data_IF_467158796983
#
_entry.id   IF_467158796983
#
_cell.length_a   1.000
_cell.length_b   1.000
_cell.length_c   1.000
_cell.angle_alpha   90.00
_cell.angle_beta   90.00
_cell.angle_gamma   90.00
#
_symmetry.space_group_name_H-M   'P 1'
#
loop_
_entity.id
_entity.type
_entity.pdbx_description
1 polymer ?
#
# COMPACT_ATOMS: atom_id res chain seq x y z
N UNK A 1 -20.29 5.98 -18.02
CA UNK A 1 -20.53 4.34 -17.19
C UNK A 1 -19.64 4.93 -16.11
N UNK A 2 -20.60 4.61 -14.96
CA UNK A 2 -19.96 4.74 -13.93
C UNK A 2 -18.43 3.92 -13.99
N UNK A 3 -16.83 3.98 -13.75
CA UNK A 3 -15.60 3.20 -13.47
C UNK A 3 -15.91 2.81 -11.78
N UNK A 4 -16.87 1.33 -11.72
CA UNK A 4 -16.30 0.80 -10.43
C UNK A 4 -15.36 0.95 -9.46
N UNK A 5 -14.20 0.83 -10.76
CA UNK A 5 -12.96 0.52 -10.20
C UNK A 5 -12.56 1.44 -8.87
N UNK A 6 -11.44 0.94 -7.63
CA UNK A 6 -10.80 1.74 -6.88
C UNK A 6 -9.82 2.39 -7.35
N UNK A 7 -10.24 4.04 -6.53
CA UNK A 7 -8.62 4.74 -7.02
C UNK A 7 -7.65 4.68 -5.82
N UNK A 8 -6.24 5.47 -5.89
CA UNK A 8 -5.21 5.32 -4.99
C UNK A 8 -5.80 5.91 -3.88
N UNK A 9 -6.84 7.36 -3.73
CA UNK A 9 -7.18 7.35 -2.70
C UNK A 9 -8.20 6.55 -1.37
N UNK A 10 -8.68 5.21 -2.19
CA UNK A 10 -9.54 4.33 -1.68
C UNK A 10 -8.55 3.21 -1.15
N UNK A 11 -7.16 3.14 -1.63
CA UNK A 11 -6.08 2.05 -1.11
C UNK A 11 -5.81 3.05 -0.47
N UNK A 12 -5.52 4.48 -0.03
CA UNK A 12 -4.88 4.67 1.31
C UNK A 12 -5.78 4.98 2.14
N UNK A 13 -7.18 5.14 1.79
CA UNK A 13 -8.25 5.09 2.76
C UNK A 13 -8.17 4.02 3.90
N UNK A 14 -8.20 2.88 2.72
CA UNK A 14 -7.90 1.40 3.25
C UNK A 14 -6.77 1.21 4.27
N UNK A 15 -5.43 1.39 4.12
CA UNK A 15 -4.29 1.32 4.44
C UNK A 15 -4.08 2.34 6.02
N UNK A 16 -4.90 3.55 5.79
CA UNK A 16 -5.36 4.71 6.89
C UNK A 16 -5.96 3.80 8.27
N UNK A 17 -6.75 3.52 7.96
CA UNK A 17 -8.02 2.63 8.62
C UNK A 17 -7.22 1.71 9.08
N UNK A 18 -6.55 0.61 8.43
CA UNK A 18 -5.95 -0.45 9.44
C UNK A 18 -5.26 0.29 10.42
N UNK A 19 -4.49 1.60 10.18
CA UNK A 19 -3.58 2.11 11.14
C UNK A 19 -4.49 2.04 12.58
N UNK A 20 -5.51 3.31 11.80
CA UNK A 20 -6.29 3.94 12.97
C UNK A 20 -6.88 2.29 14.40
N UNK A 21 -7.15 1.08 13.64
CA UNK A 21 -7.55 0.10 14.50
C UNK A 21 -6.58 -0.46 15.08
N UNK A 22 -5.23 -0.17 14.81
CA UNK A 22 -4.37 -0.66 15.32
C UNK A 22 -3.56 0.35 16.22
N UNK A 23 -3.81 1.60 16.37
CA UNK A 23 -3.17 2.43 17.18
C UNK A 23 -1.71 3.00 16.43
N UNK A 24 -1.16 2.70 15.25
CA UNK A 24 0.15 2.53 15.04
C UNK A 24 0.25 2.49 13.32
N UNK A 25 1.35 2.54 12.65
CA UNK A 25 1.67 2.41 11.61
C UNK A 25 2.31 1.21 10.85
N UNK A 26 2.84 0.69 12.25
CA UNK A 26 3.77 -0.44 11.90
C UNK A 26 3.43 -1.82 11.32
N UNK A 27 2.55 -1.70 11.21
CA UNK A 27 1.48 -2.96 11.19
C UNK A 27 1.44 -3.11 9.64
N UNK A 28 1.56 -2.40 8.89
CA UNK A 28 0.58 -1.62 7.19
C UNK A 28 2.43 -1.99 6.83
N UNK A 29 1.92 -2.44 5.44
CA UNK A 29 2.95 -2.97 4.14
C UNK A 29 2.32 -3.08 3.25
N UNK A 30 3.14 -2.85 1.87
CA UNK A 30 2.80 -3.02 1.01
C UNK A 30 2.74 -4.19 0.33
N UNK A 31 1.55 -5.20 -0.27
CA UNK A 31 1.42 -5.77 -0.58
C UNK A 31 0.53 -6.00 -1.83
N UNK A 32 1.32 -5.75 -2.72
CA UNK A 32 -0.08 -5.86 -4.21
C UNK A 32 -0.84 -6.61 -4.76
N UNK A 33 -0.26 -8.13 -4.28
CA UNK A 33 -0.97 -9.55 -5.24
C UNK A 33 -1.02 -9.12 -6.58
N UNK A 34 -0.25 -8.34 -7.20
CA UNK A 34 0.27 -8.62 -8.63
C UNK A 34 0.54 -9.73 -8.94
N UNK A 35 -0.01 -10.47 -10.41
CA UNK A 35 -0.41 -11.92 -11.00
C UNK A 35 -1.02 -12.35 -10.04
N UNK A 36 -1.75 -12.16 -9.33
CA UNK A 36 -2.69 -13.11 -8.33
C UNK A 36 -3.78 -13.33 -9.51
N UNK A 37 -4.11 -13.09 -10.70
CA UNK A 37 -4.97 -13.80 -11.34
C UNK A 37 -6.06 -13.06 -11.89
N UNK A 38 -6.30 -11.46 -11.31
CA UNK A 38 -6.68 -10.62 -11.79
C UNK A 38 -6.15 -9.95 -12.93
N UNK A 39 -7.30 -9.50 -14.12
CA UNK A 39 -6.78 -8.69 -15.33
C UNK A 39 -6.74 -7.34 -15.02
N UNK A 40 -5.39 -6.55 -15.72
CA UNK A 40 -5.21 -4.89 -15.30
C UNK A 40 -6.56 -4.38 -14.86
N UNK A 41 -7.90 -4.53 -15.94
CA UNK A 41 -8.89 -3.47 -16.08
C UNK A 41 -9.39 -3.88 -14.56
N UNK A 42 -9.32 -4.64 -13.53
CA UNK A 42 -10.22 -4.86 -12.15
C UNK A 42 -8.90 -4.26 -11.10
N UNK A 43 -7.67 -3.81 -11.42
CA UNK A 43 -6.61 -3.38 -10.27
C UNK A 43 -7.29 -1.83 -10.52
N UNK A 44 -7.10 -1.19 -9.16
CA UNK A 44 -7.37 0.19 -8.94
C UNK A 44 -6.70 0.80 -9.95
N UNK A 45 -7.36 2.31 -10.46
CA UNK A 45 -7.26 3.19 -11.37
C UNK A 45 -5.51 3.55 -11.23
N UNK A 46 -5.30 3.77 -11.97
CA UNK A 46 -3.67 4.20 -12.61
C UNK A 46 -2.23 2.98 -11.82
N UNK A 47 -3.18 2.26 -10.90
CA UNK A 47 -2.23 0.69 -10.88
C UNK A 47 -1.92 -0.64 -11.28
N UNK A 48 -2.35 -0.30 -12.27
CA UNK A 48 -2.57 -1.29 -13.25
C UNK A 48 -0.86 -2.10 -13.35
N UNK A 49 0.11 -1.35 -13.56
CA UNK A 49 1.20 -2.37 -13.86
C UNK A 49 2.05 -2.01 -12.90
N UNK A 50 3.09 -3.07 -12.29
CA UNK A 50 4.15 -2.95 -11.29
C UNK A 50 4.93 -1.24 -11.01
N UNK A 51 5.53 -1.13 -11.95
CA UNK A 51 5.67 0.25 -12.27
C UNK A 51 5.31 1.41 -11.88
N UNK A 52 3.88 1.64 -10.80
CA UNK A 52 2.89 2.35 -10.65
C UNK A 52 2.99 2.33 -9.18
N UNK A 53 3.25 1.12 -8.42
CA UNK A 53 3.04 1.02 -7.19
C UNK A 53 3.93 2.09 -6.09
N UNK A 54 4.74 2.94 -6.85
CA UNK A 54 5.23 3.94 -6.38
C UNK A 54 4.38 5.12 -5.83
N UNK A 55 3.28 5.16 -6.48
CA UNK A 55 2.28 6.07 -6.58
C UNK A 55 1.63 6.47 -5.03
N UNK A 56 1.17 4.71 -4.62
CA UNK A 56 0.44 4.61 -3.20
C UNK A 56 1.56 5.30 -2.10
N UNK A 57 3.30 5.40 -2.44
CA UNK A 57 3.76 6.06 -1.12
C UNK A 57 3.97 8.05 -1.41
N UNK A 58 3.72 7.94 -2.75
CA UNK A 58 3.58 9.44 -2.88
C UNK A 58 2.33 9.96 -2.08
N UNK A 59 1.32 9.50 -2.53
CA UNK A 59 -0.32 9.82 -2.10
C UNK A 59 0.20 9.62 -0.59
N UNK A 60 0.85 8.81 0.09
CA UNK A 60 1.18 8.44 1.80
C UNK A 60 1.61 9.80 2.16
N UNK A 61 2.55 10.27 1.53
CA UNK A 61 3.95 11.76 1.30
C UNK A 61 2.93 12.75 1.92
N UNK A 62 1.77 12.67 0.84
CA UNK A 62 0.84 13.78 0.31
C UNK A 62 -0.25 13.90 1.51
N UNK A 63 -0.64 12.91 2.28
CA UNK A 63 -1.24 12.97 3.42
C UNK A 63 -0.60 13.05 4.81
N UNK A 64 0.93 13.78 4.99
CA UNK A 64 1.34 14.06 5.94
C UNK A 64 2.33 12.83 6.74
N UNK A 65 2.18 11.46 5.75
CA UNK A 65 3.00 10.22 6.64
C UNK A 65 4.53 10.82 6.37
N UNK A 66 5.57 10.65 7.39
CA UNK A 66 6.60 10.66 7.52
C UNK A 66 7.45 9.81 6.97
N UNK A 67 8.84 10.59 6.29
CA UNK A 67 9.30 9.37 5.19
C UNK A 67 9.54 8.36 6.11
N UNK A 68 9.87 7.93 7.53
CA UNK A 68 10.11 6.65 7.92
C UNK A 68 8.80 5.69 8.42
N UNK A 69 7.51 6.66 8.36
CA UNK A 69 6.00 5.81 8.12
C UNK A 69 6.10 5.35 6.61
N UNK A 70 6.67 6.31 5.54
CA UNK A 70 6.39 5.76 3.93
C UNK A 70 7.61 4.27 3.86
N UNK A 71 8.71 4.73 4.17
CA UNK A 71 9.42 3.64 4.01
C UNK A 71 9.25 2.03 5.01
N UNK A 72 8.51 2.54 5.98
CA UNK A 72 7.89 1.26 6.93
C UNK A 72 6.55 0.87 5.86
N UNK A 73 5.66 1.28 5.28
CA UNK A 73 4.80 0.89 4.77
C UNK A 73 5.41 0.14 3.50
N UNK A 74 6.82 0.76 2.76
CA UNK A 74 7.19 0.52 1.39
C UNK A 74 8.01 -0.85 1.83
N UNK A 75 8.82 -1.28 2.94
CA UNK A 75 9.56 -2.30 3.20
C UNK A 75 9.82 -2.55 4.18
N UNK A 76 10.28 -1.42 5.33
CA UNK A 76 10.58 -1.64 6.71
C UNK A 76 9.72 -2.57 7.28
N UNK A 77 8.42 -2.48 7.68
CA UNK A 77 7.70 -3.20 8.31
C UNK A 77 7.51 -4.50 7.98
N UNK A 78 7.68 -4.79 6.81
CA UNK A 78 8.43 -6.38 6.29
C UNK A 78 9.70 -7.11 7.27
N UNK A 79 11.01 -5.95 6.56
CA UNK A 79 12.07 -6.38 7.50
C UNK A 79 11.89 -6.59 8.82
N UNK A 80 11.73 -5.97 9.40
CA UNK A 80 11.62 -5.84 11.05
C UNK A 80 10.70 -7.27 11.22
N UNK A 81 9.70 -7.46 10.65
CA UNK A 81 8.80 -9.11 11.02
C UNK A 81 9.75 -10.49 9.94
N UNK A 82 10.00 -10.30 9.11
CA UNK A 82 10.32 -11.27 8.26
C UNK A 82 12.22 -11.53 8.83
N UNK A 83 12.93 -10.68 8.87
CA UNK A 83 14.50 -10.81 9.42
C UNK A 83 14.53 -11.76 10.42
N UNK A 84 14.04 -11.52 11.61
CA UNK A 84 14.36 -12.77 12.49
C UNK A 84 13.41 -14.30 12.48
N UNK A 85 13.18 -14.19 11.12
CA UNK A 85 12.23 -15.69 10.84
C UNK A 85 13.32 -16.44 9.84
N UNK A 86 13.67 -15.89 9.35
CA UNK A 86 14.51 -15.77 8.08
C UNK A 86 16.16 -16.55 8.10
N UNK A 87 16.96 -16.07 9.86
CA UNK A 87 17.94 -16.30 10.55
C UNK A 87 17.80 -17.34 11.43
#
# INVERSE_FOLDING_TARGET
QNDDRATIDDCIAHVEHVCEVMDHRRGVVLGSDMDGGFPPSHLPIELDHPRHLHRLADALRDRGWSDDDVAGFQHLNWQRILHPALA
#
